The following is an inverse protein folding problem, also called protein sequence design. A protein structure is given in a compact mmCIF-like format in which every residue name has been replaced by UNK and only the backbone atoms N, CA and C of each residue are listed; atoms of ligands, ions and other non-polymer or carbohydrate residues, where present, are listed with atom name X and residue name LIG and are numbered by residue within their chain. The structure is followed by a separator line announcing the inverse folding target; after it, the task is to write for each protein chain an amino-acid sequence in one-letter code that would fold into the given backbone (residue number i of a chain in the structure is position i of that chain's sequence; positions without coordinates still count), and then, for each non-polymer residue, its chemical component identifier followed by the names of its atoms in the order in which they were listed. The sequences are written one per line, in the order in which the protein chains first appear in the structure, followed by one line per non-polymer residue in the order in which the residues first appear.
data_IF_970656670664
#
_entry.id   IF_970656670664
#
_cell.length_a   1.000
_cell.length_b   1.000
_cell.length_c   1.000
_cell.angle_alpha   90.00
_cell.angle_beta   90.00
_cell.angle_gamma   90.00
#
_symmetry.space_group_name_H-M   'P 1'
#
loop_
_entity.id
_entity.type
_entity.pdbx_description
1 polymer ?
#
# COMPACT_ATOMS: atom_id res chain seq x y z
N UNK A 1 25.00 -3.55 -12.77
CA UNK A 1 24.61 -4.32 -11.35
C UNK A 1 22.96 -4.28 -11.32
N UNK A 2 22.73 -5.45 -10.93
CA UNK A 2 21.80 -6.26 -11.16
C UNK A 2 20.72 -5.45 -10.21
N UNK A 3 19.26 -5.23 -10.38
CA UNK A 3 18.51 -4.98 -9.33
C UNK A 3 18.47 -6.08 -8.72
N UNK A 4 18.51 -6.19 -7.28
CA UNK A 4 18.14 -7.43 -6.64
C UNK A 4 16.71 -7.91 -6.55
N UNK A 5 15.98 -7.62 -7.25
CA UNK A 5 14.56 -8.01 -7.46
C UNK A 5 13.94 -7.53 -9.02
N UNK A 6 12.81 -7.94 -9.63
CA UNK A 6 12.06 -7.74 -10.75
C UNK A 6 10.92 -7.48 -10.71
N UNK A 7 10.39 -6.19 -11.08
CA UNK A 7 9.01 -5.65 -11.14
C UNK A 7 8.23 -6.72 -11.97
N UNK A 8 7.16 -7.04 -11.61
CA UNK A 8 6.00 -7.40 -12.39
C UNK A 8 4.44 -6.78 -12.56
N UNK A 9 4.03 -7.45 -13.77
CA UNK A 9 2.74 -6.45 -14.28
C UNK A 9 1.57 -6.75 -13.52
N UNK A 10 1.40 -7.34 -12.38
CA UNK A 10 0.63 -7.51 -11.12
C UNK A 10 0.81 -6.83 -10.37
N UNK A 11 1.79 -5.78 -10.37
CA UNK A 11 2.68 -4.89 -9.00
C UNK A 11 2.78 -5.70 -7.61
N UNK A 12 3.65 -6.41 -8.12
CA UNK A 12 4.21 -7.02 -7.20
C UNK A 12 5.93 -7.38 -7.34
N UNK A 13 6.96 -7.57 -6.54
CA UNK A 13 8.01 -7.24 -7.01
C UNK A 13 9.13 -8.53 -6.43
N UNK A 14 9.29 -9.71 -7.49
CA UNK A 14 10.56 -10.75 -7.01
C UNK A 14 11.98 -10.69 -7.03
N UNK A 15 11.87 -11.19 -5.41
CA UNK A 15 13.68 -11.28 -5.60
C UNK A 15 14.13 -11.89 -6.39
N UNK A 16 15.12 -11.36 -6.93
CA UNK A 16 16.45 -12.11 -7.26
C UNK A 16 17.42 -12.72 -6.69
N UNK A 17 17.57 -12.38 -5.40
CA UNK A 17 18.68 -12.75 -4.48
C UNK A 17 17.98 -13.01 -3.14
N UNK A 18 17.74 -14.01 -2.25
CA UNK A 18 17.97 -14.24 -1.10
C UNK A 18 17.89 -13.27 -0.24
N UNK A 19 17.74 -12.57 0.40
CA UNK A 19 18.39 -11.49 1.21
C UNK A 19 17.00 -10.28 2.38
N UNK A 20 17.82 -9.16 2.60
CA UNK A 20 17.01 -8.64 3.20
C UNK A 20 16.91 -7.40 2.12
N UNK A 21 15.71 -7.07 2.44
CA UNK A 21 14.84 -6.25 1.84
C UNK A 21 14.04 -4.55 2.30
N UNK A 22 14.04 -3.52 1.79
CA UNK A 22 13.01 -2.83 2.25
C UNK A 22 12.36 -1.91 1.33
N UNK A 23 10.85 -1.81 2.24
CA UNK A 23 10.20 -1.38 0.87
C UNK A 23 9.57 0.08 1.64
N UNK A 24 9.51 1.00 1.14
CA UNK A 24 8.95 2.00 1.75
C UNK A 24 7.91 2.91 0.67
N UNK A 25 6.77 2.89 1.32
CA UNK A 25 5.31 3.76 0.63
C UNK A 25 4.59 4.47 0.83
N UNK A 26 4.47 5.37 0.03
CA UNK A 26 3.26 6.20 0.29
C UNK A 26 1.50 6.29 -0.20
N UNK A 27 0.89 6.12 0.58
CA UNK A 27 -0.63 5.85 -0.26
C UNK A 27 -1.44 6.97 0.64
N UNK A 28 -2.51 7.71 -0.61
CA UNK A 28 -3.24 8.58 -0.11
C UNK A 28 -4.54 7.60 -0.55
N UNK A 29 -5.13 7.81 1.24
CA UNK A 29 -7.05 7.28 1.37
C UNK A 29 -7.77 8.38 1.43
N UNK A 30 -9.40 8.28 1.35
CA UNK A 30 -9.93 9.09 1.58
C UNK A 30 -11.06 8.20 2.47
N UNK A 31 -11.83 9.41 3.44
CA UNK A 31 -12.84 8.34 3.99
C UNK A 31 -14.38 9.24 3.55
N UNK A 32 -15.33 8.59 2.78
CA UNK A 32 -16.52 9.71 2.59
C UNK A 32 -17.98 8.92 3.46
N UNK A 33 -17.54 8.03 4.54
CA UNK A 33 -18.24 7.82 5.34
C UNK A 33 -18.47 8.95 6.98
N UNK A 34 -19.37 8.57 7.21
CA UNK A 34 -19.96 9.88 8.34
C UNK A 34 -19.18 9.34 10.48
N UNK A 35 -18.26 8.39 10.34
CA UNK A 35 -17.88 7.63 11.06
C UNK A 35 -15.92 7.46 10.82
N UNK A 36 -15.34 7.34 11.51
CA UNK A 36 -14.14 7.46 11.97
C UNK A 36 -13.44 5.48 11.51
N UNK A 37 -12.79 5.32 10.64
CA UNK A 37 -12.54 4.22 9.80
C UNK A 37 -10.99 4.10 9.67
N UNK A 38 -10.23 2.80 9.97
CA UNK A 38 -8.76 2.56 9.70
C UNK A 38 -9.25 2.16 7.81
N UNK A 39 -7.55 2.76 7.03
CA UNK A 39 -6.96 1.77 6.21
C UNK A 39 -6.06 0.85 7.00
N UNK A 40 -6.34 -0.41 6.60
CA UNK A 40 -4.93 -0.94 7.07
C UNK A 40 -4.01 -1.51 6.06
N UNK A 41 -3.03 -1.57 5.96
CA UNK A 41 -2.03 -1.51 4.98
C UNK A 41 -0.73 -3.10 5.24
N UNK A 42 -0.72 -3.58 4.89
CA UNK A 42 0.47 -4.97 4.75
C UNK A 42 1.26 -4.99 3.36
N UNK A 43 2.83 -6.45 4.35
CA UNK A 43 2.90 -6.57 2.49
C UNK A 43 2.35 -8.54 2.82
N UNK A 44 2.26 -9.12 1.57
CA UNK A 44 2.03 -10.25 1.28
C UNK A 44 3.02 -11.02 0.52
N UNK A 45 3.91 -12.16 0.73
CA UNK A 45 4.79 -12.78 -0.32
C UNK A 45 4.28 -13.75 -0.79
N UNK A 46 4.30 -14.06 -2.22
CA UNK A 46 3.62 -14.58 -2.97
C UNK A 46 2.17 -14.15 -4.00
N UNK A 47 1.82 -13.28 -3.56
CA UNK A 47 0.71 -12.58 -3.85
C UNK A 47 -0.33 -12.58 -4.96
N UNK A 48 -0.30 -13.69 -5.22
CA UNK A 48 -1.68 -14.76 -6.48
C UNK A 48 -2.79 -15.36 -5.57
N UNK A 49 -2.42 -15.61 -3.78
CA UNK A 49 -2.66 -16.14 -3.17
C UNK A 49 -3.79 -15.73 -1.88
N UNK A 50 -4.80 -15.16 -2.06
CA UNK A 50 -5.87 -14.64 -1.11
C UNK A 50 -5.67 -14.99 0.46
N UNK A 51 -4.51 -15.53 0.61
CA UNK A 51 -4.21 -16.54 1.94
C UNK A 51 -3.61 -16.11 3.23
N UNK A 52 -4.05 -16.00 4.26
CA UNK A 52 -3.25 -14.64 5.08
C UNK A 52 -1.70 -15.72 5.90
N UNK A 53 -1.71 -16.68 5.61
CA UNK A 53 -0.52 -17.55 5.57
C UNK A 53 0.42 -16.74 5.11
N UNK A 54 0.65 -15.93 3.83
CA UNK A 54 1.62 -15.50 2.90
C UNK A 54 1.97 -14.00 3.54
N UNK A 55 1.23 -13.23 4.74
CA UNK A 55 1.23 -12.19 5.14
C UNK A 55 2.60 -12.03 5.42
N UNK A 56 3.18 -10.51 5.58
CA UNK A 56 4.72 -10.95 6.47
C UNK A 56 4.18 -10.38 8.04
N UNK A 57 4.73 -11.03 8.97
CA UNK A 57 4.97 -10.68 10.33
C UNK A 57 5.62 -9.10 10.17
N UNK A 58 4.46 -8.39 11.20
CA UNK A 58 5.03 -6.83 11.63
C UNK A 58 4.81 -5.86 10.30
N UNK A 59 4.28 -6.63 9.50
CA UNK A 59 4.65 -5.53 8.62
C UNK A 59 3.47 -4.86 8.25
N UNK A 60 2.53 -4.63 9.39
CA UNK A 60 1.41 -3.98 9.27
C UNK A 60 1.24 -2.57 9.56
N UNK A 61 0.51 -1.93 9.23
CA UNK A 61 0.67 -0.58 9.10
C UNK A 61 -1.13 0.32 9.53
N UNK A 62 -1.36 0.78 10.09
CA UNK A 62 -2.74 1.29 10.38
C UNK A 62 -3.08 2.77 10.02
N UNK A 63 -3.91 3.51 9.26
CA UNK A 63 -4.13 4.85 8.50
C UNK A 63 -5.41 4.75 9.54
N UNK A 64 -5.40 5.67 10.31
CA UNK A 64 -6.77 6.06 10.69
C UNK A 64 -7.62 7.48 9.84
N UNK A 65 -8.69 7.16 9.49
CA UNK A 65 -9.03 8.17 8.41
C UNK A 65 -10.41 8.90 9.37
N UNK A 66 -10.24 10.47 9.87
CA UNK A 66 -11.74 10.75 10.59
C UNK A 66 -12.52 10.88 9.22
N UNK A 67 -13.86 11.23 10.27
CA UNK A 67 -15.18 10.92 9.39
C UNK A 67 -15.47 11.95 8.06
N UNK A 68 -16.03 11.96 7.57
CA UNK A 68 -16.18 12.83 6.17
C UNK A 68 -16.13 14.16 6.45
N UNK A 69 -15.96 15.01 6.00
CA UNK A 69 -16.17 17.07 6.74
C UNK A 69 -17.59 17.15 6.41
N UNK A 70 -18.67 17.02 5.25
CA UNK A 70 -19.75 16.94 5.04
C UNK A 70 -19.82 15.94 4.18
N UNK A 71 -21.12 15.73 3.42
CA UNK A 71 -22.25 14.68 2.34
C UNK A 71 -21.11 15.32 1.47
N UNK A 72 -20.51 15.50 0.63
CA UNK A 72 -19.76 16.30 -0.67
C UNK A 72 -18.37 16.06 -0.29
N UNK A 73 -17.98 16.06 0.60
CA UNK A 73 -15.95 16.48 1.34
C UNK A 73 -16.13 15.44 1.73
N UNK A 74 -14.98 14.58 1.13
CA UNK A 74 -14.41 13.40 2.18
C UNK A 74 -13.08 13.94 2.98
N UNK A 75 -13.03 13.11 4.02
CA UNK A 75 -11.44 13.48 4.72
C UNK A 75 -10.42 12.67 3.67
N UNK A 76 -9.48 13.17 4.02
CA UNK A 76 -8.11 12.66 3.26
C UNK A 76 -7.07 12.07 4.25
N UNK A 77 -6.31 11.26 4.48
CA UNK A 77 -4.74 10.79 4.54
C UNK A 77 -3.95 10.50 3.80
N UNK A 78 -2.85 10.86 3.99
CA UNK A 78 -1.36 10.10 3.23
C UNK A 78 -0.46 10.44 4.61
N UNK A 79 -0.68 9.09 4.07
CA UNK A 79 0.52 7.85 5.32
C UNK A 79 1.62 7.26 4.47
N UNK A 80 2.35 6.95 5.22
CA UNK A 80 4.04 6.59 4.88
C UNK A 80 4.26 5.51 5.61
N UNK A 81 4.86 5.01 5.27
CA UNK A 81 5.78 3.84 6.08
C UNK A 81 6.83 2.92 5.27
N UNK A 82 7.30 2.45 6.39
CA UNK A 82 8.90 1.73 5.65
C UNK A 82 8.89 0.51 6.57
N UNK A 83 9.50 -0.58 5.52
CA UNK A 83 8.81 -2.01 6.53
C UNK A 83 10.22 -2.90 5.81
N UNK A 84 10.99 -3.81 6.79
CA UNK A 84 12.11 -4.23 6.61
C UNK A 84 11.93 -5.38 6.73
N UNK A 85 12.21 -6.66 5.88
CA UNK A 85 11.91 -8.03 5.74
C UNK A 85 12.51 -8.88 4.81
N UNK A 86 12.33 -10.02 5.34
CA UNK A 86 13.61 -10.83 4.40
C UNK A 86 12.84 -11.84 3.32
N UNK A 87 13.10 -12.19 2.13
CA UNK A 87 12.40 -12.53 0.86
C UNK A 87 13.44 -13.60 0.26
N UNK A 88 13.01 -15.27 -0.09
CA UNK A 88 14.14 -16.10 -0.77
C UNK A 88 14.16 -15.50 -2.36
N UNK A 89 14.84 -16.08 -3.03
CA UNK A 89 15.34 -16.07 -4.36
C UNK A 89 13.96 -16.55 -4.79
N UNK A 90 13.22 -16.06 -6.15
CA UNK A 90 11.82 -16.39 -6.30
C UNK A 90 10.94 -15.73 -5.80
N UNK A 91 10.78 -15.73 -4.78
CA UNK A 91 9.75 -15.41 -3.66
C UNK A 91 9.01 -13.53 -4.07
N UNK A 92 8.00 -13.39 -4.96
CA UNK A 92 7.53 -11.95 -4.75
C UNK A 92 6.64 -11.49 -3.59
N UNK A 93 6.71 -10.22 -3.56
CA UNK A 93 6.42 -9.47 -2.64
C UNK A 93 4.89 -8.61 -3.20
N UNK A 94 4.31 -8.07 -2.61
CA UNK A 94 2.94 -7.39 -3.29
C UNK A 94 2.43 -6.23 -2.02
N UNK A 95 2.22 -5.43 -2.12
CA UNK A 95 1.62 -3.95 -0.92
C UNK A 95 0.13 -4.83 -1.41
N UNK A 96 -0.93 -4.73 -0.11
CA UNK A 96 -2.04 -5.62 0.40
C UNK A 96 -2.74 -4.49 1.45
N UNK A 97 -4.04 -3.59 0.91
CA UNK A 97 -5.01 -3.06 2.12
C UNK A 97 -6.43 -3.88 2.11
N UNK A 98 -6.86 -3.00 3.07
CA UNK A 98 -8.44 -3.52 3.68
C UNK A 98 -8.46 -2.27 4.47
N UNK A 99 -9.40 -2.37 5.05
CA UNK A 99 -10.91 -1.44 5.91
C UNK A 99 -11.64 -2.37 6.81
N UNK A 100 -11.62 -1.82 8.03
CA UNK A 100 -12.26 -2.09 9.26
C UNK A 100 -13.72 -1.40 9.03
N UNK A 101 -13.94 -1.23 8.13
CA UNK A 101 -15.34 -0.50 7.74
C UNK A 101 -16.06 -1.65 6.98
N UNK A 102 -17.55 -2.08 7.47
CA UNK A 102 -17.98 -3.12 6.83
C UNK A 102 -18.73 -2.91 5.83
N UNK A 103 -18.40 -3.44 4.58
CA UNK A 103 -19.11 -3.35 3.52
C UNK A 103 -20.36 -3.04 3.58
N UNK A 104 -20.93 -2.35 2.52
CA UNK A 104 -22.64 -2.14 2.42
C UNK A 104 -23.23 -2.72 1.15
N UNK A 105 -24.55 -2.77 1.42
CA UNK A 105 -25.35 -4.06 1.12
C UNK A 105 -24.87 -4.10 -1.01
N UNK A 106 -23.90 -3.22 -1.25
CA UNK A 106 -23.58 -2.92 -2.70
C UNK A 106 -22.17 -3.53 -2.49
N UNK A 107 -21.53 -4.08 -1.52
CA UNK A 107 -19.92 -4.16 -1.44
C UNK A 107 -18.96 -3.09 -1.34
N UNK A 108 -19.69 -1.94 -1.82
CA UNK A 108 -19.01 -0.49 -1.29
C UNK A 108 -18.42 -0.27 0.17
N UNK A 109 -17.53 0.15 0.13
CA UNK A 109 -17.26 1.25 1.55
C UNK A 109 -16.81 2.44 1.25
N UNK A 110 -16.43 3.31 2.19
CA UNK A 110 -16.74 4.56 2.52
C UNK A 110 -14.90 5.07 2.35
N UNK A 111 -14.31 4.10 2.09
CA UNK A 111 -12.93 3.93 2.37
C UNK A 111 -12.37 3.46 1.11
N UNK A 112 -11.72 4.77 0.36
CA UNK A 112 -10.54 3.86 -1.13
C UNK A 112 -9.64 4.91 -1.23
N UNK A 113 -8.68 4.39 -2.11
CA UNK A 113 -7.29 4.94 -2.17
C UNK A 113 -7.63 6.19 -3.29
N UNK A 114 -6.99 7.58 -2.95
CA UNK A 114 -7.24 8.42 -4.01
C UNK A 114 -5.90 9.20 -4.66
N UNK A 115 -6.76 9.17 -5.93
CA UNK A 115 -5.69 10.00 -6.87
C UNK A 115 -6.81 11.20 -7.15
N UNK A 116 -5.19 12.35 -7.49
CA UNK A 116 -5.51 12.97 -8.13
C UNK A 116 -5.41 13.61 -9.12
N UNK A 117 -6.27 14.08 -10.50
CA UNK A 117 -5.81 14.44 -12.03
C UNK A 117 -4.88 15.95 -11.59
N UNK A 118 -3.43 16.12 -12.46
CA UNK A 118 -3.34 16.93 -12.72
C UNK A 118 -4.14 18.78 -12.90
N UNK A 119 -4.19 19.79 -12.09
CA UNK A 119 -4.90 20.45 -11.97
C UNK A 119 -3.75 21.80 -12.42
N UNK A 120 -4.53 23.03 -13.32
CA UNK A 120 -3.99 24.52 -13.62
C UNK A 120 -3.87 25.40 -12.67
N UNK A 121 -5.86 25.65 -12.29
CA UNK A 121 -6.05 26.18 -11.74
C UNK A 121 -7.20 26.01 -10.22
N UNK A 122 -6.89 26.57 -8.81
CA UNK A 122 -6.30 28.10 -8.68
C UNK A 122 -4.71 27.92 -8.26
N UNK A 123 -4.06 26.68 -8.37
CA UNK A 123 -2.88 26.81 -8.51
C UNK A 123 -2.01 25.62 -9.34
N UNK A 124 -1.35 25.47 -10.19
CA UNK A 124 -1.21 24.27 -11.22
C UNK A 124 0.24 23.19 -10.21
N UNK A 125 -0.66 22.31 -10.86
CA UNK A 125 -0.04 21.03 -9.97
C UNK A 125 -0.20 20.08 -10.76
N UNK A 126 0.53 18.79 -10.56
CA UNK A 126 0.94 17.51 -11.73
C UNK A 126 -0.25 16.49 -11.10
N UNK A 127 -0.45 15.23 -11.48
CA UNK A 127 -1.27 14.37 -11.07
C UNK A 127 -0.95 13.83 -9.57
N UNK A 128 -1.14 13.48 -8.87
CA UNK A 128 -0.72 12.62 -7.55
C UNK A 128 -1.51 11.24 -7.64
N UNK A 129 -0.72 10.61 -7.81
CA UNK A 129 -1.02 9.14 -7.25
C UNK A 129 -1.88 8.62 -6.51
N UNK A 130 -2.18 7.45 -6.05
CA UNK A 130 -3.03 7.08 -5.22
C UNK A 130 -1.86 6.22 -3.91
N UNK A 131 -0.75 5.74 -5.13
CA UNK A 131 0.27 5.03 -4.69
C UNK A 131 1.64 5.35 -5.11
N UNK A 132 2.89 5.43 -3.92
CA UNK A 132 3.91 5.39 -4.46
C UNK A 132 5.00 4.29 -3.54
N UNK A 133 5.62 3.63 -4.39
CA UNK A 133 6.64 2.91 -3.46
C UNK A 133 7.89 2.55 -4.70
N UNK A 134 8.73 2.24 -3.10
CA UNK A 134 10.19 1.33 -3.80
C UNK A 134 10.01 0.21 -2.96
N UNK A 135 11.00 -0.23 -3.49
CA UNK A 135 11.91 -1.51 -2.74
C UNK A 135 13.12 -1.69 -2.96
N UNK A 136 14.21 -1.82 -1.81
CA UNK A 136 15.84 -1.60 -2.20
C UNK A 136 15.88 -3.02 -1.58
N UNK A 137 16.92 -3.76 -2.23
CA UNK A 137 18.00 -4.32 -1.52
C UNK A 137 18.75 -4.17 -0.78
N UNK A 138 18.91 -4.71 0.78
CA UNK A 138 19.68 -4.11 1.74
C UNK A 138 21.08 -4.97 1.89
N UNK A 139 20.94 -6.53 1.72
CA UNK A 139 22.16 -7.15 1.97
C UNK A 139 21.64 -8.98 1.00
N UNK A 140 22.53 -9.84 1.33
CA UNK A 140 22.24 -11.10 1.33
C UNK A 140 22.65 -11.15 2.18
N UNK A 141 21.57 -12.55 2.73
CA UNK A 141 21.56 -13.28 4.03
C UNK A 141 22.92 -14.07 4.38
N UNK A 142 23.70 -14.20 5.17
CA UNK A 142 24.68 -14.63 5.60
C UNK A 142 24.53 -16.57 5.33
N UNK A 143 25.13 -16.90 4.80
CA UNK A 143 25.87 -18.04 4.42
C UNK A 143 25.78 -19.11 5.22
#
# INVERSE_FOLDING_TARGET
AGSGFTLNANNTATAQVTGIYKITYSLQFANNDNAIHNAIVWLRVDGSSATSLNDVPNSTTIFTLQARKSALLPNFVCGYSEVVFTLNAGESVGLWWGTDQAATSGGATGIYMYALAAQTSPMAYPATPSALGSITFVSALPS
#
